data_IF_913466144340
#
_entry.id   IF_913466144340
#
_cell.length_a   1.000
_cell.length_b   1.000
_cell.length_c   1.000
_cell.angle_alpha   90.00
_cell.angle_beta   90.00
_cell.angle_gamma   90.00
#
_symmetry.space_group_name_H-M   'P 1'
#
loop_
_entity.id
_entity.type
_entity.pdbx_description
1 polymer ?
#
# COMPACT_ATOMS: atom_id res chain seq x y z
N UNK A 1 -5.06 25.40 -18.58
CA UNK A 1 -4.05 25.06 -18.63
C UNK A 1 -3.43 24.20 -17.29
N UNK A 2 -4.67 24.30 -16.48
CA UNK A 2 -4.53 23.97 -14.78
C UNK A 2 -5.02 22.24 -14.92
N UNK A 3 -5.59 22.29 -15.90
CA UNK A 3 -6.52 20.54 -15.95
C UNK A 3 -5.34 19.67 -16.72
N UNK A 4 -4.47 20.10 -17.68
CA UNK A 4 -3.44 18.91 -17.95
C UNK A 4 -2.38 17.95 -17.13
N UNK A 5 -1.62 19.43 -16.12
CA UNK A 5 -1.37 19.24 -15.65
C UNK A 5 -1.41 18.25 -14.18
N UNK A 6 -3.08 18.11 -14.01
CA UNK A 6 -3.50 17.87 -12.82
C UNK A 6 -3.66 16.04 -13.61
N UNK A 7 -4.12 15.98 -14.51
CA UNK A 7 -4.18 14.88 -15.66
C UNK A 7 -3.03 14.01 -15.70
N UNK A 8 -2.01 14.95 -16.30
CA UNK A 8 -0.48 14.11 -16.03
C UNK A 8 0.09 13.55 -14.75
N UNK A 9 -0.14 14.68 -13.69
CA UNK A 9 0.29 13.74 -12.37
C UNK A 9 -0.69 12.64 -11.67
N UNK A 10 -1.85 12.44 -12.27
CA UNK A 10 -2.67 11.28 -11.61
C UNK A 10 -2.13 9.95 -12.75
N UNK A 11 -2.27 10.22 -13.95
CA UNK A 11 -1.43 8.98 -14.84
C UNK A 11 0.05 8.57 -14.36
N UNK A 12 1.03 9.39 -14.24
CA UNK A 12 2.13 9.27 -13.76
C UNK A 12 1.98 8.66 -11.80
N UNK A 13 1.24 8.87 -11.37
CA UNK A 13 1.05 8.17 -9.87
C UNK A 13 0.76 7.04 -9.96
N UNK A 14 -0.23 6.51 -10.66
CA UNK A 14 -0.79 5.38 -11.38
C UNK A 14 0.18 4.84 -12.16
N UNK A 15 1.11 4.79 -12.52
CA UNK A 15 2.24 4.53 -13.02
C UNK A 15 3.01 4.15 -12.63
N UNK A 16 3.42 4.96 -11.07
CA UNK A 16 4.52 4.19 -10.70
C UNK A 16 3.68 3.42 -9.44
N UNK A 17 3.01 3.48 -8.87
CA UNK A 17 1.86 2.55 -7.93
C UNK A 17 2.32 1.41 -8.76
N UNK A 18 1.67 1.08 -10.03
CA UNK A 18 1.97 -0.05 -10.49
C UNK A 18 3.40 -0.74 -10.88
N UNK A 19 4.22 0.49 -10.86
CA UNK A 19 5.68 0.12 -10.92
C UNK A 19 6.51 -0.54 -9.63
N UNK A 20 5.67 0.13 -8.56
CA UNK A 20 5.77 -0.60 -6.88
C UNK A 20 5.82 -1.61 -6.95
N UNK A 21 4.26 -1.89 -7.47
CA UNK A 21 3.74 -3.49 -7.39
C UNK A 21 4.83 -4.31 -7.68
N UNK A 22 4.80 -4.35 -9.05
CA UNK A 22 5.44 -5.26 -10.01
C UNK A 22 6.97 -5.05 -9.01
N UNK A 23 7.58 -4.53 -8.86
CA UNK A 23 9.08 -4.14 -7.52
C UNK A 23 8.49 -5.05 -6.62
N UNK A 24 7.72 -5.31 -6.13
CA UNK A 24 7.15 -5.90 -5.11
C UNK A 24 7.24 -7.37 -5.19
N UNK A 25 6.05 -7.76 -6.41
CA UNK A 25 5.94 -9.34 -6.60
C UNK A 25 6.58 -9.76 -7.46
N UNK A 26 8.13 -9.11 -8.16
CA UNK A 26 9.15 -9.96 -9.02
C UNK A 26 10.55 -9.98 -7.72
N UNK A 27 10.45 -8.98 -7.20
CA UNK A 27 12.15 -9.18 -6.30
C UNK A 27 11.75 -9.82 -4.83
N UNK A 28 10.10 -9.86 -4.63
CA UNK A 28 9.93 -10.05 -3.09
C UNK A 28 9.53 -11.02 -3.34
N UNK A 29 9.27 -12.17 -2.38
CA UNK A 29 8.13 -13.16 -2.30
C UNK A 29 6.93 -12.85 -0.89
N UNK A 30 5.86 -13.78 -1.12
CA UNK A 30 4.60 -13.26 -0.17
C UNK A 30 3.93 -11.95 -0.72
N UNK A 31 4.21 -11.05 -1.43
CA UNK A 31 3.50 -10.17 -1.50
C UNK A 31 2.43 -10.79 -2.90
N UNK A 32 1.37 -10.72 -2.86
CA UNK A 32 -0.09 -10.47 -3.92
C UNK A 32 -1.05 -9.40 -4.38
N UNK A 33 -0.54 -9.37 -5.80
CA UNK A 33 -2.11 -8.97 -6.05
C UNK A 33 -3.20 -9.05 -6.19
N UNK A 34 -4.37 -8.24 -6.23
CA UNK A 34 -5.55 -8.56 -5.88
C UNK A 34 -6.48 -8.15 -6.10
N UNK A 35 -7.41 -8.82 -7.33
CA UNK A 35 -8.31 -7.79 -7.92
C UNK A 35 -9.72 -7.01 -6.69
N UNK A 36 -9.85 -6.68 -7.53
CA UNK A 36 -11.54 -5.98 -7.42
C UNK A 36 -12.27 -7.36 -5.93
N UNK A 37 -12.96 -8.44 -6.81
CA UNK A 37 -13.69 -9.22 -6.63
C UNK A 37 -13.25 -10.09 -5.00
N UNK A 38 -11.75 -10.52 -5.37
CA UNK A 38 -10.63 -10.73 -4.08
C UNK A 38 -10.92 -9.62 -2.91
N UNK A 39 -10.75 -8.19 -3.32
CA UNK A 39 -10.79 -7.92 -2.11
C UNK A 39 -11.82 -7.19 -1.41
N UNK A 40 -13.40 -7.96 -2.06
CA UNK A 40 -14.33 -7.62 -1.59
C UNK A 40 -14.84 -8.89 -0.86
N UNK A 41 -14.69 -10.22 -1.47
CA UNK A 41 -14.12 -11.59 -0.47
C UNK A 41 -13.24 -11.30 0.86
N UNK A 42 -11.61 -10.66 0.64
CA UNK A 42 -11.44 -10.36 2.12
C UNK A 42 -11.92 -9.58 2.70
N UNK A 43 -12.46 -8.48 2.45
CA UNK A 43 -13.36 -7.48 3.48
C UNK A 43 -14.15 -8.31 3.92
N UNK A 44 -15.49 -9.21 3.11
CA UNK A 44 -16.20 -9.66 3.93
C UNK A 44 -15.68 -10.94 5.12
N UNK A 45 -14.48 -11.68 4.91
CA UNK A 45 -13.86 -12.43 5.79
C UNK A 45 -13.02 -12.06 7.12
N UNK A 46 -12.74 -10.04 6.68
CA UNK A 46 -12.19 -9.88 8.06
C UNK A 46 -13.98 -9.08 8.85
N UNK A 47 -14.83 -8.90 8.08
CA UNK A 47 -16.31 -8.50 8.57
C UNK A 47 -15.95 -6.75 8.68
N UNK A 48 -15.26 -6.34 8.07
CA UNK A 48 -15.20 -5.11 6.76
C UNK A 48 -16.00 -4.11 5.88
N UNK A 49 -16.57 -3.23 6.27
CA UNK A 49 -17.26 -2.59 5.45
C UNK A 49 -16.73 -2.20 3.52
N UNK A 50 -17.41 -2.18 2.40
CA UNK A 50 -17.04 -1.61 1.68
C UNK A 50 -16.42 -0.40 1.14
N UNK A 51 -16.84 -0.11 2.08
CA UNK A 51 -16.01 1.75 1.96
C UNK A 51 -14.71 1.58 1.78
N UNK A 52 -14.11 0.46 2.31
CA UNK A 52 -12.51 0.29 2.57
C UNK A 52 -12.38 -0.20 1.20
N UNK A 53 -12.42 -0.74 0.11
CA UNK A 53 -11.91 -1.40 -0.91
C UNK A 53 -11.26 -0.31 -2.01
N UNK A 54 -10.72 0.84 -1.79
CA UNK A 54 -9.91 1.42 -1.95
C UNK A 54 -8.79 1.53 -0.82
N UNK A 55 -9.06 0.84 0.54
CA UNK A 55 -7.62 1.24 1.63
C UNK A 55 -6.57 0.28 2.07
N UNK A 56 -5.92 -0.40 0.60
CA UNK A 56 -5.57 -1.29 0.13
C UNK A 56 -5.07 -1.93 -0.81
N UNK A 57 -3.53 -2.17 -1.49
CA UNK A 57 -3.46 -2.52 -2.79
C UNK A 57 -3.56 -3.84 -3.33
N UNK A 58 -2.70 -4.52 -2.36
CA UNK A 58 -1.87 -5.58 -2.16
C UNK A 58 -2.16 -6.39 -0.42
N UNK A 59 -2.01 -7.78 -0.97
CA UNK A 59 -1.62 -8.85 0.35
C UNK A 59 -0.33 -9.23 0.70
N UNK A 60 -0.28 -9.42 1.85
CA UNK A 60 1.41 -9.84 2.41
C UNK A 60 1.07 -11.01 3.04
N UNK A 61 1.81 -12.23 3.09
CA UNK A 61 1.49 -13.32 3.87
C UNK A 61 2.81 -13.87 4.04
N UNK A 62 3.78 -13.49 5.42
CA UNK A 62 5.10 -13.62 5.42
C UNK A 62 5.40 -14.50 5.84
N UNK A 63 5.37 -15.84 5.74
CA UNK A 63 5.39 -17.06 5.96
C UNK A 63 5.68 -17.72 4.60
N UNK A 64 5.27 -16.93 3.52
CA UNK A 64 5.02 -17.10 1.92
C UNK A 64 6.28 -16.37 1.48
N UNK A 65 7.38 -15.52 2.25
CA UNK A 65 8.54 -14.90 1.71
C UNK A 65 9.50 -16.53 1.61
N UNK A 66 9.98 -16.48 0.33
CA UNK A 66 10.78 -17.41 -0.19
C UNK A 66 10.49 -18.10 -1.07
N UNK A 67 9.17 -18.26 -0.94
CA UNK A 67 7.95 -19.77 -2.04
C UNK A 67 7.63 -18.90 -3.37
N UNK A 68 7.82 -19.39 -3.70
CA UNK A 68 6.73 -19.74 -5.25
C UNK A 68 5.13 -19.77 -5.87
N UNK A 69 4.18 -18.80 -5.57
CA UNK A 69 3.12 -19.06 -5.08
C UNK A 69 2.12 -19.58 -6.20
N UNK A 70 0.94 -20.08 -5.50
CA UNK A 70 -0.22 -20.56 -6.45
C UNK A 70 -1.48 -20.06 -5.87
N UNK A 71 -2.52 -18.80 -6.63
CA UNK A 71 -3.61 -18.31 -5.86
C UNK A 71 -4.85 -19.08 -4.66
N UNK A 72 -4.23 -20.39 -4.91
CA UNK A 72 -5.22 -21.25 -4.28
C UNK A 72 -4.72 -20.86 -2.49
N UNK A 73 -3.63 -20.36 -2.16
CA UNK A 73 -3.21 -20.50 -0.98
C UNK A 73 -3.36 -19.13 0.16
N UNK A 74 -4.55 -18.43 -0.10
CA UNK A 74 -4.77 -16.97 0.59
C UNK A 74 -5.77 -17.56 0.95
N UNK A 75 -6.96 -18.24 0.72
CA UNK A 75 -7.98 -18.72 2.12
C UNK A 75 -7.32 -19.50 2.84
N UNK A 76 -5.91 -20.29 2.92
CA UNK A 76 -5.26 -21.18 3.88
C UNK A 76 -4.64 -20.48 4.95
N UNK A 77 -3.92 -19.48 4.42
CA UNK A 77 -3.32 -18.29 5.45
C UNK A 77 -3.72 -17.09 5.58
N UNK A 78 -5.47 -16.84 5.69
CA UNK A 78 -6.09 -15.66 6.09
C UNK A 78 -5.48 -15.37 7.64
N UNK A 79 -5.13 -16.09 8.68
CA UNK A 79 -4.65 -15.51 10.14
C UNK A 79 -3.49 -14.63 9.69
N UNK A 80 -2.75 -15.29 8.63
CA UNK A 80 -1.23 -14.46 8.72
C UNK A 80 -1.71 -13.35 8.02
N UNK A 81 -2.41 -13.08 7.28
CA UNK A 81 -2.77 -12.24 5.52
C UNK A 81 -2.31 -10.68 6.46
N UNK A 82 -1.91 -9.75 6.02
CA UNK A 82 -1.64 -8.42 6.53
C UNK A 82 -2.28 -7.52 4.65
N UNK A 83 -2.91 -6.91 5.38
CA UNK A 83 -3.54 -6.14 4.19
C UNK A 83 -2.66 -4.75 4.14
N UNK A 84 -1.98 -4.79 2.88
CA UNK A 84 -0.75 -3.29 2.61
C UNK A 84 -1.29 -2.53 1.46
N UNK A 85 -1.23 -0.90 1.94
CA UNK A 85 -1.72 -0.36 1.23
C UNK A 85 -0.09 0.18 0.91
N UNK A 86 0.00 0.72 0.09
CA UNK A 86 1.34 1.16 -0.76
C UNK A 86 1.77 2.55 -1.22
N UNK A 87 1.95 3.08 -0.61
CA UNK A 87 2.96 4.81 -1.25
C UNK A 87 4.30 4.35 -1.44
N UNK A 88 4.57 5.39 -3.08
CA UNK A 88 5.56 5.07 -3.74
C UNK A 88 6.30 6.17 -4.55
N UNK A 89 7.83 6.07 -4.22
CA UNK A 89 8.16 7.49 -4.93
C UNK A 89 9.40 6.79 -5.33
N UNK A 90 10.28 7.85 -6.79
CA UNK A 90 11.14 7.81 -7.25
C UNK A 90 12.27 8.76 -6.85
N UNK A 91 11.80 9.73 -5.73
CA UNK A 91 12.71 10.62 -5.19
C UNK A 91 14.09 9.61 -4.31
N UNK A 92 15.14 9.73 -4.71
CA UNK A 92 16.37 9.52 -3.77
C UNK A 92 16.27 9.14 -2.33
N UNK A 93 16.26 8.22 -1.54
CA UNK A 93 15.68 8.09 -0.29
C UNK A 93 16.38 6.95 0.38
N UNK A 94 17.85 7.49 0.17
CA UNK A 94 19.31 6.07 0.81
C UNK A 94 18.54 5.59 2.57
N UNK A 95 17.72 5.92 3.30
CA UNK A 95 17.47 5.41 4.75
C UNK A 95 15.80 6.07 4.43
N UNK A 96 15.02 5.09 3.11
CA UNK A 96 13.29 5.11 3.41
C UNK A 96 13.01 4.68 4.68
N UNK A 97 11.75 5.04 5.05
CA UNK A 97 11.32 6.35 4.79
C UNK A 97 11.43 7.73 5.06
N UNK A 98 12.53 8.36 5.77
CA UNK A 98 12.91 9.53 5.97
C UNK A 98 13.12 10.05 4.81
N UNK A 99 12.35 11.05 5.11
CA UNK A 99 12.09 12.67 3.70
C UNK A 99 11.35 11.99 2.42
N UNK A 100 10.48 10.88 2.63
CA UNK A 100 9.36 10.17 1.82
C UNK A 100 7.93 11.26 2.28
N UNK A 101 7.70 11.20 0.90
CA UNK A 101 6.56 12.92 1.19
C UNK A 101 5.13 11.86 0.29
N UNK A 102 4.27 11.95 0.91
CA UNK A 102 2.85 10.76 0.56
C UNK A 102 1.38 11.81 1.10
N UNK A 103 0.42 11.37 0.54
CA UNK A 103 -1.25 11.50 0.82
C UNK A 103 -1.73 10.35 1.09
N UNK A 104 -2.40 10.58 1.98
CA UNK A 104 -3.22 9.05 2.33
C UNK A 104 -4.56 9.61 3.14
N UNK A 105 -5.62 8.60 2.81
CA UNK A 105 -7.10 9.13 2.93
C UNK A 105 -7.34 8.43 4.07
N UNK A 106 -8.33 9.24 4.90
CA UNK A 106 -8.85 9.06 6.02
C UNK A 106 -9.41 7.12 6.05
N UNK A 107 -10.14 6.69 5.09
CA UNK A 107 -10.56 5.54 4.88
C UNK A 107 -9.62 4.61 5.36
N UNK A 108 -8.00 4.79 4.83
CA UNK A 108 -6.83 4.18 4.86
C UNK A 108 -5.86 4.03 6.24
N UNK A 109 -6.73 5.00 6.80
CA UNK A 109 -6.36 5.38 8.28
C UNK A 109 -7.40 4.45 9.07
N UNK A 110 -8.49 4.27 9.17
CA UNK A 110 -9.81 3.90 9.82
C UNK A 110 -10.06 2.33 9.35
N UNK A 111 -9.64 2.27 8.38
CA UNK A 111 -9.02 0.43 7.72
C UNK A 111 -7.71 0.35 8.53
N UNK A 112 -6.58 0.62 8.87
CA UNK A 112 -5.63 0.31 9.62
C UNK A 112 -6.11 0.10 10.97
N UNK A 113 -6.44 1.12 11.65
CA UNK A 113 -7.42 1.16 13.09
C UNK A 113 -7.99 -0.03 13.64
N UNK A 114 -9.12 -0.24 12.42
CA UNK A 114 -9.99 -1.74 12.29
C UNK A 114 -9.38 -3.28 12.47
N UNK A 115 -7.97 -3.01 11.56
CA UNK A 115 -7.22 -4.16 11.47
C UNK A 115 -6.55 -4.03 12.03
N UNK A 116 -5.76 -3.17 12.92
CA UNK A 116 -4.97 -3.47 14.17
C UNK A 116 -3.44 -3.72 13.14
N UNK A 117 -2.74 -5.21 13.88
CA UNK A 117 -1.71 -5.83 13.62
C UNK A 117 -1.44 -6.26 11.80
N UNK A 118 -3.32 -6.23 11.36
CA UNK A 118 -3.17 -7.16 10.40
C UNK A 118 -2.90 -5.69 9.15
N UNK A 119 -3.24 -4.60 9.41
CA UNK A 119 -2.83 -3.74 8.33
C UNK A 119 -1.71 -2.96 8.01
N UNK A 120 -0.52 -2.63 7.39
CA UNK A 120 1.00 -2.33 7.19
C UNK A 120 0.65 -0.82 6.28
N UNK A 121 1.28 0.24 6.09
CA UNK A 121 1.26 1.21 5.24
C UNK A 121 3.32 0.27 4.63
N UNK A 122 3.26 0.44 3.11
CA UNK A 122 4.41 -0.15 2.59
C UNK A 122 4.87 0.92 1.80
N UNK A 123 6.16 1.81 2.32
CA UNK A 123 7.00 2.73 1.72
C UNK A 123 7.58 2.16 0.54
N UNK A 124 7.99 2.53 -0.69
CA UNK A 124 8.51 1.79 -1.78
C UNK A 124 9.38 3.07 -2.36
N UNK A 125 10.34 2.89 -2.00
CA UNK A 125 11.15 4.08 -3.34
C UNK A 125 12.03 3.05 -4.34
N UNK A 126 11.62 3.82 -5.88
CA UNK A 126 11.94 3.08 -6.65
C UNK A 126 13.35 4.03 -7.68
N UNK A 127 13.55 4.58 -6.83
CA UNK A 127 14.93 5.16 -7.25
C UNK A 127 16.26 3.98 -7.73
N UNK A 128 17.06 4.07 -8.43
CA UNK A 128 17.54 3.29 -8.96
C UNK A 128 19.02 3.20 -7.92
N UNK A 129 19.37 4.25 -7.10
CA UNK A 129 20.73 4.45 -5.94
C UNK A 129 19.82 3.98 -4.85
N UNK A 130 18.89 4.31 -4.57
CA UNK A 130 18.22 4.19 -3.23
C UNK A 130 17.01 3.05 -3.22
N UNK A 131 16.83 2.08 -4.19
CA UNK A 131 15.96 0.69 -4.39
C UNK A 131 15.42 0.27 -3.33
N UNK A 132 14.37 0.52 -2.48
CA UNK A 132 14.11 -0.28 -1.21
C UNK A 132 12.46 -0.08 -0.45
N UNK A 133 12.23 -1.05 0.12
CA UNK A 133 11.13 -1.05 0.76
C UNK A 133 10.66 -0.91 2.24
N UNK A 134 9.55 -0.55 2.81
CA UNK A 134 9.37 -0.67 4.60
C UNK A 134 8.30 -0.52 4.85
N UNK A 135 7.67 -1.58 5.47
CA UNK A 135 6.67 -1.72 6.11
C UNK A 135 6.86 -0.96 7.12
N UNK A 136 5.60 -0.29 7.72
CA UNK A 136 4.92 0.23 9.13
C UNK A 136 3.59 -0.16 9.51
N UNK A 137 3.48 0.07 11.00
CA UNK A 137 2.18 -0.15 11.56
C UNK A 137 1.56 1.24 11.71
N UNK A 138 0.61 1.43 11.84
CA UNK A 138 0.38 2.98 11.95
C UNK A 138 1.06 3.24 13.08
N UNK A 139 1.28 2.59 14.26
CA UNK A 139 2.14 2.87 15.76
C UNK A 139 3.18 3.43 15.40
N UNK A 140 4.11 2.47 14.51
CA UNK A 140 5.22 3.07 14.24
C UNK A 140 5.34 4.11 12.76
N UNK A 141 4.29 4.21 12.37
CA UNK A 141 4.10 5.79 11.26
C UNK A 141 3.84 6.62 12.06
N UNK A 142 3.16 6.71 13.23
CA UNK A 142 3.02 8.58 14.19
C UNK A 142 4.13 8.56 14.39
N UNK A 143 4.60 7.61 14.84
CA UNK A 143 6.30 7.89 15.80
C UNK A 143 6.77 9.08 14.97
N UNK A 144 6.98 8.17 13.68
CA UNK A 144 8.54 8.71 12.30
C UNK A 144 7.59 9.88 11.89
N UNK A 145 6.06 10.36 11.49
CA UNK A 145 5.04 11.16 10.72
C UNK A 145 5.82 12.65 11.64
N UNK A 146 6.36 13.90 11.06
CA UNK A 146 7.29 14.69 11.39
C UNK A 146 5.86 15.98 11.20
N UNK A 147 5.09 16.27 10.14
CA UNK A 147 4.62 16.81 9.57
C UNK A 147 2.85 16.20 8.94
N UNK A 148 1.93 16.77 9.58
CA UNK A 148 1.03 15.93 8.70
C UNK A 148 -0.23 17.36 8.79
N UNK A 149 -0.82 17.59 7.22
CA UNK A 149 -1.26 18.07 6.89
C UNK A 149 -2.70 17.55 6.16
N UNK A 150 -4.18 18.16 6.80
CA UNK A 150 -5.14 17.88 6.03
C UNK A 150 -5.46 18.85 4.61
N UNK A 151 -6.02 18.00 3.81
CA UNK A 151 -5.98 18.50 2.11
C UNK A 151 -7.14 17.78 1.80
N UNK A 152 -8.62 18.88 1.37
CA UNK A 152 -9.48 18.19 0.63
C UNK A 152 -9.86 18.14 -0.73
N UNK A 153 -9.94 16.70 -1.43
CA UNK A 153 -10.28 16.77 -2.74
C UNK A 153 -11.79 16.95 -3.16
N UNK A 154 -11.81 18.08 -3.56
CA UNK A 154 -13.21 18.51 -4.69
C UNK A 154 -13.54 18.25 -5.82
N UNK A 155 -14.55 17.38 -6.00
CA UNK A 155 -15.06 16.53 -7.45
C UNK A 155 -16.35 17.56 -7.35
N UNK A 156 -16.47 18.35 -8.82
CA UNK A 156 -17.93 18.94 -9.19
C UNK A 156 -18.53 18.63 -9.97
#
# INVERSE_FOLDING_TARGET
MSREHSFKLTISNNATEKEGINYLIKQHTGFFKIDKEMKKVLLDKVSQPYRFLQSFDVVYIPRLKGIEFKEQHIETHLDELLFIELKTTKKFLPENPKGFFFGATENEFDFGQALGDKFRFCFVCLNPESLSYKLLTLEELDKIIKNKRIQFQINL
#
